data_IF_809491951862
#
_entry.id   IF_809491951862
#
_cell.length_a   1.000
_cell.length_b   1.000
_cell.length_c   1.000
_cell.angle_alpha   90.00
_cell.angle_beta   90.00
_cell.angle_gamma   90.00
#
_symmetry.space_group_name_H-M   'P 1'
#
loop_
_entity.id
_entity.type
_entity.pdbx_description
1 polymer ?
#
# COMPACT_ATOMS: atom_id res chain seq x y z
N UNK A 1 -78.91 5.56 -56.43
CA UNK A 1 -78.83 4.52 -55.24
C UNK A 1 -78.12 5.29 -53.85
N UNK A 2 -79.47 5.68 -52.92
CA UNK A 2 -79.68 6.47 -51.56
C UNK A 2 -78.30 6.35 -50.90
N UNK A 3 -77.46 7.75 -50.46
CA UNK A 3 -76.76 7.21 -49.47
C UNK A 3 -77.53 7.54 -47.71
N UNK A 4 -77.65 6.68 -46.79
CA UNK A 4 -77.64 6.31 -45.36
C UNK A 4 -76.81 7.08 -44.64
N UNK A 5 -77.24 7.92 -44.48
CA UNK A 5 -76.49 8.53 -43.70
C UNK A 5 -76.66 7.87 -41.79
N UNK A 6 -75.30 7.65 -41.04
CA UNK A 6 -75.42 7.08 -39.77
C UNK A 6 -75.49 8.35 -38.86
N UNK A 7 -76.12 7.62 -37.63
CA UNK A 7 -76.84 8.51 -36.53
C UNK A 7 -75.32 8.90 -35.65
N UNK A 8 -75.70 10.41 -35.00
CA UNK A 8 -74.95 10.77 -34.24
C UNK A 8 -75.05 10.38 -33.05
N UNK A 9 -73.54 9.97 -32.96
CA UNK A 9 -72.71 9.12 -31.72
C UNK A 9 -72.38 10.33 -30.57
N UNK A 10 -72.46 10.10 -29.28
CA UNK A 10 -72.42 11.24 -28.22
C UNK A 10 -71.10 11.89 -27.57
N UNK A 11 -71.42 12.83 -27.19
CA UNK A 11 -70.28 14.02 -26.95
C UNK A 11 -69.15 12.79 -25.47
N UNK A 12 -67.94 13.35 -25.98
CA UNK A 12 -67.34 12.60 -25.31
C UNK A 12 -67.25 13.12 -23.33
N UNK A 13 -66.85 12.06 -22.75
CA UNK A 13 -67.29 12.28 -21.31
C UNK A 13 -66.24 13.33 -20.43
N UNK A 14 -66.99 14.26 -20.06
CA UNK A 14 -66.05 15.21 -18.94
C UNK A 14 -65.49 14.83 -17.92
N UNK A 15 -63.34 14.60 -18.49
CA UNK A 15 -62.65 15.06 -17.93
C UNK A 15 -62.79 15.69 -16.22
N UNK A 16 -63.10 14.91 -15.42
CA UNK A 16 -63.15 15.09 -13.75
C UNK A 16 -62.03 16.45 -13.47
N UNK A 17 -61.60 17.34 -13.52
CA UNK A 17 -60.53 18.03 -13.02
C UNK A 17 -59.73 16.88 -11.48
N UNK A 18 -58.77 16.63 -11.10
CA UNK A 18 -58.31 16.21 -9.98
C UNK A 18 -58.26 17.22 -9.09
N UNK A 19 -59.46 17.02 -8.34
CA UNK A 19 -59.42 17.72 -6.97
C UNK A 19 -58.48 17.92 -5.92
N UNK A 20 -57.94 19.53 -6.12
CA UNK A 20 -56.64 19.54 -5.33
C UNK A 20 -56.44 19.97 -4.10
N UNK A 21 -57.50 19.32 -3.71
CA UNK A 21 -57.56 18.77 -2.20
C UNK A 21 -56.67 17.67 -1.34
N UNK A 22 -56.22 16.57 -2.49
CA UNK A 22 -55.63 15.77 -1.58
C UNK A 22 -53.61 16.17 -2.06
N UNK A 23 -53.55 17.01 -2.91
CA UNK A 23 -52.30 17.73 -3.47
C UNK A 23 -51.56 18.17 -2.36
N UNK A 24 -52.22 19.17 -1.43
CA UNK A 24 -51.52 19.32 -0.09
C UNK A 24 -51.34 18.66 1.10
N UNK A 25 -51.79 17.50 1.51
CA UNK A 25 -51.45 16.44 2.38
C UNK A 25 -50.38 15.65 1.69
N UNK A 26 -50.67 15.41 0.49
CA UNK A 26 -49.56 14.50 0.06
C UNK A 26 -47.82 15.33 -0.11
N UNK A 27 -47.98 16.74 -0.37
CA UNK A 27 -46.88 17.72 -0.25
C UNK A 27 -46.33 17.70 1.00
N UNK A 28 -47.10 17.92 2.04
CA UNK A 28 -46.67 18.09 3.41
C UNK A 28 -46.12 16.79 3.91
N UNK A 29 -46.99 15.71 3.77
CA UNK A 29 -46.44 14.53 3.90
C UNK A 29 -44.53 14.03 3.18
N UNK A 30 -44.30 14.35 2.13
CA UNK A 30 -43.06 14.20 1.60
C UNK A 30 -41.73 15.25 2.32
N UNK A 31 -42.51 16.57 2.20
CA UNK A 31 -41.79 17.86 2.71
C UNK A 31 -41.57 17.09 4.19
N UNK A 32 -42.07 17.00 5.17
CA UNK A 32 -42.23 16.10 6.73
C UNK A 32 -41.22 15.03 6.53
N UNK A 33 -40.69 13.82 5.50
CA UNK A 33 -40.40 13.10 5.64
C UNK A 33 -39.10 13.40 5.26
N UNK A 34 -38.67 14.84 4.33
CA UNK A 34 -37.43 14.74 3.97
C UNK A 34 -36.51 15.44 4.86
N UNK A 35 -37.53 16.50 5.64
CA UNK A 35 -37.20 17.37 7.15
C UNK A 35 -36.50 16.09 7.94
N UNK A 36 -37.09 15.03 7.85
CA UNK A 36 -37.08 14.03 9.26
C UNK A 36 -35.58 13.65 8.96
N UNK A 37 -35.14 12.99 7.59
CA UNK A 37 -34.01 12.48 6.88
C UNK A 37 -33.16 13.68 7.02
N UNK A 38 -32.85 14.76 6.94
CA UNK A 38 -32.28 15.73 6.75
C UNK A 38 -31.70 16.27 8.94
N UNK A 39 -32.88 15.79 9.39
CA UNK A 39 -32.88 16.06 10.87
C UNK A 39 -32.28 14.49 11.60
N UNK A 40 -31.74 13.63 11.07
CA UNK A 40 -31.63 12.47 11.45
C UNK A 40 -29.67 12.99 11.42
N UNK A 41 -29.47 13.31 12.46
CA UNK A 41 -27.93 13.17 13.05
C UNK A 41 -27.44 11.98 12.39
N UNK A 42 -26.52 12.54 11.27
CA UNK A 42 -25.36 11.14 10.82
C UNK A 42 -25.09 10.49 12.30
N UNK A 43 -25.93 9.72 12.86
CA UNK A 43 -24.79 9.39 14.21
C UNK A 43 -23.89 8.62 13.33
N UNK A 44 -22.73 9.00 13.72
CA UNK A 44 -21.44 8.70 13.21
C UNK A 44 -21.46 7.25 13.93
N UNK A 45 -21.42 6.08 13.23
CA UNK A 45 -21.18 4.34 14.33
C UNK A 45 -19.66 5.03 15.09
N UNK A 46 -20.42 4.27 16.05
CA UNK A 46 -19.14 4.58 17.37
C UNK A 46 -18.23 3.97 16.83
N UNK A 47 -16.42 5.00 17.01
CA UNK A 47 -15.79 4.41 16.80
C UNK A 47 -15.73 2.97 16.65
N UNK A 48 -15.38 1.91 15.83
CA UNK A 48 -15.07 0.25 15.89
C UNK A 48 -14.06 0.84 17.50
N UNK A 49 -15.23 -0.15 18.23
CA UNK A 49 -14.12 -0.47 19.69
C UNK A 49 -12.58 -1.38 19.43
N UNK A 50 -11.60 -1.12 19.57
CA UNK A 50 -10.59 -1.36 18.64
C UNK A 50 -11.02 -2.95 19.53
N UNK A 51 -10.97 -3.51 18.10
CA UNK A 51 -10.93 -5.24 17.96
C UNK A 51 -9.56 -5.64 18.29
N UNK A 52 -9.35 -5.15 19.52
CA UNK A 52 -8.15 -6.35 20.42
C UNK A 52 -7.93 -7.17 19.62
N UNK A 53 -7.38 -6.84 18.70
CA UNK A 53 -6.37 -8.40 17.40
C UNK A 53 -7.01 -9.40 19.04
N UNK A 54 -7.69 -10.56 19.20
CA UNK A 54 -7.90 -11.45 19.32
C UNK A 54 -7.01 -12.40 18.55
N UNK A 55 -5.67 -12.94 19.29
CA UNK A 55 -4.71 -13.33 18.79
C UNK A 55 -5.29 -14.61 18.51
N UNK A 56 -5.70 -15.40 17.79
CA UNK A 56 -6.13 -16.09 17.00
C UNK A 56 -5.01 -16.94 17.81
N UNK A 57 -5.43 -17.60 18.83
CA UNK A 57 -4.94 -19.14 19.15
C UNK A 57 -5.02 -19.61 18.36
N UNK A 58 -4.37 -20.19 17.56
CA UNK A 58 -4.17 -21.30 16.48
C UNK A 58 -4.26 -22.26 17.62
N UNK A 59 -4.59 -22.99 17.91
CA UNK A 59 -4.53 -24.26 18.79
C UNK A 59 -3.28 -24.97 17.91
N UNK A 60 -2.43 -24.70 18.43
CA UNK A 60 -0.74 -25.40 17.81
C UNK A 60 -0.01 -24.75 18.89
N UNK A 61 0.26 -25.37 20.21
CA UNK A 61 1.14 -25.05 21.25
C UNK A 61 2.69 -25.29 21.39
N UNK A 62 2.84 -25.59 19.77
CA UNK A 62 4.39 -25.86 19.14
C UNK A 62 4.69 -24.90 17.89
N UNK A 63 3.61 -23.89 17.41
CA UNK A 63 4.20 -23.16 16.30
C UNK A 63 5.10 -21.58 16.76
N UNK A 64 5.90 -21.74 15.43
CA UNK A 64 6.91 -20.87 16.46
C UNK A 64 6.13 -19.06 16.05
N UNK A 65 6.30 -18.26 16.90
CA UNK A 65 5.49 -16.86 16.90
C UNK A 65 5.91 -16.10 15.42
N UNK A 66 4.96 -15.53 15.11
CA UNK A 66 4.92 -15.00 13.58
C UNK A 66 5.99 -14.17 13.50
N UNK A 67 6.94 -14.12 12.64
CA UNK A 67 7.92 -12.98 12.44
C UNK A 67 7.19 -11.68 12.25
N UNK A 68 7.86 -10.99 12.58
CA UNK A 68 7.80 -9.18 12.19
C UNK A 68 8.39 -8.91 11.20
N UNK A 69 8.42 -8.25 10.64
CA UNK A 69 8.75 -7.62 9.06
C UNK A 69 9.18 -5.87 8.97
N UNK A 70 10.00 -5.24 8.57
CA UNK A 70 10.52 -4.16 8.53
C UNK A 70 10.30 -3.71 7.33
N UNK A 71 9.45 -2.83 6.51
CA UNK A 71 9.49 -2.71 5.20
C UNK A 71 9.74 -1.13 4.85
N UNK A 72 10.83 -0.92 3.88
CA UNK A 72 10.97 -0.02 3.37
C UNK A 72 10.78 -0.12 2.04
N UNK A 73 9.42 0.80 1.58
CA UNK A 73 9.20 1.09 0.25
C UNK A 73 9.56 2.51 -0.39
N UNK A 74 10.40 2.35 -1.32
CA UNK A 74 11.11 3.07 -2.04
C UNK A 74 10.08 3.69 -3.58
N UNK A 75 10.33 5.25 -3.51
CA UNK A 75 9.58 5.47 -4.13
C UNK A 75 9.99 6.70 -5.43
N UNK A 76 9.90 7.54 -6.22
CA UNK A 76 10.39 8.32 -6.84
C UNK A 76 8.96 9.69 -6.84
N UNK A 77 9.17 10.24 -8.32
CA UNK A 77 8.31 11.58 -8.29
C UNK A 77 7.09 10.67 -9.47
N UNK A 78 5.69 11.03 -9.08
CA UNK A 78 4.57 9.65 -9.99
C UNK A 78 4.09 8.95 -9.00
N UNK A 79 5.10 8.31 -8.25
CA UNK A 79 4.98 6.51 -7.36
C UNK A 79 3.80 6.86 -6.16
N UNK A 80 3.71 7.59 -5.85
CA UNK A 80 2.84 7.92 -4.38
C UNK A 80 1.88 6.92 -4.80
N UNK A 81 0.86 6.59 -5.43
CA UNK A 81 -0.47 5.44 -5.45
C UNK A 81 0.10 4.27 -5.41
N UNK A 82 1.32 3.78 -6.03
CA UNK A 82 2.04 2.85 -6.42
C UNK A 82 2.32 2.35 -5.20
N UNK A 83 3.02 3.17 -4.35
CA UNK A 83 3.43 2.81 -3.05
C UNK A 83 2.75 2.62 -2.25
N UNK A 84 0.92 3.32 -2.22
CA UNK A 84 0.04 2.86 -1.24
C UNK A 84 -0.67 1.71 -1.60
N UNK A 85 -1.05 1.73 -3.00
CA UNK A 85 -1.41 0.20 -3.39
C UNK A 85 -0.35 -1.06 -2.68
N UNK A 86 1.12 -0.78 -2.93
CA UNK A 86 1.81 -1.68 -2.52
C UNK A 86 1.63 -2.23 -1.10
N UNK A 87 2.11 -0.91 0.05
CA UNK A 87 1.99 -0.79 1.06
C UNK A 87 0.25 -1.56 1.18
N UNK A 88 -0.84 -1.55 0.59
CA UNK A 88 -1.98 -2.13 0.98
C UNK A 88 -1.70 -3.58 0.27
N UNK A 89 -1.01 -4.13 -0.12
CA UNK A 89 -1.41 -5.34 -0.36
C UNK A 89 0.11 -6.20 0.51
N UNK A 90 1.00 -5.72 1.13
CA UNK A 90 1.79 -5.81 1.96
C UNK A 90 1.46 -5.71 3.14
N UNK A 91 0.29 -5.03 3.58
CA UNK A 91 0.20 -4.62 4.96
C UNK A 91 -0.06 -5.98 5.76
N UNK A 92 0.10 -5.86 7.25
CA UNK A 92 0.02 -6.29 8.25
C UNK A 92 0.57 -5.46 9.66
N UNK A 93 -0.74 -5.90 10.84
CA UNK A 93 -0.53 -5.32 11.81
C UNK A 93 0.80 -5.28 12.88
N UNK A 94 1.16 -6.31 12.84
CA UNK A 94 2.43 -6.69 13.34
C UNK A 94 3.97 -6.32 12.91
N UNK A 95 3.95 -5.54 11.66
CA UNK A 95 4.83 -5.11 10.85
C UNK A 95 4.94 -3.89 10.67
N UNK A 96 6.38 -3.44 10.28
CA UNK A 96 6.94 -1.76 10.33
C UNK A 96 6.92 -1.55 8.87
N UNK A 97 6.52 -0.03 8.59
CA UNK A 97 6.52 0.28 7.07
C UNK A 97 6.85 1.56 7.48
N UNK A 98 8.07 1.84 6.16
CA UNK A 98 8.47 3.10 5.73
C UNK A 98 8.68 3.63 4.63
N UNK A 99 7.79 4.63 4.26
CA UNK A 99 7.59 5.31 3.04
C UNK A 99 8.65 5.89 2.53
N UNK A 100 9.05 6.11 1.38
CA UNK A 100 10.02 7.25 1.19
C UNK A 100 10.04 7.19 -0.53
N UNK A 101 9.71 8.48 -0.75
CA UNK A 101 9.32 9.22 -2.19
C UNK A 101 11.16 10.34 -2.29
N UNK A 102 11.65 9.80 -2.66
CA UNK A 102 13.04 10.97 -3.78
C UNK A 102 12.67 12.23 -3.00
N UNK A 103 13.69 12.76 -3.71
CA UNK A 103 13.36 14.52 -3.83
C UNK A 103 13.40 14.92 -5.36
N UNK A 104 13.21 13.64 -6.20
CA UNK A 104 12.81 14.10 -7.44
C UNK A 104 11.37 14.10 -7.22
N UNK A 105 10.32 13.50 -6.42
CA UNK A 105 9.19 14.21 -6.08
C UNK A 105 8.96 15.18 -5.20
N UNK A 106 7.72 16.40 -5.55
CA UNK A 106 7.86 17.24 -5.00
C UNK A 106 6.90 17.49 -3.68
N UNK A 107 7.88 17.91 -2.49
CA UNK A 107 7.51 18.01 -1.41
C UNK A 107 5.44 18.00 -1.07
N UNK A 108 4.63 18.82 -1.62
CA UNK A 108 3.44 18.55 -1.79
C UNK A 108 3.03 16.79 -1.69
N UNK A 109 3.95 15.99 -3.02
CA UNK A 109 3.55 14.94 -3.22
C UNK A 109 3.33 14.06 -1.56
N UNK A 110 4.54 14.13 -0.69
CA UNK A 110 4.95 13.77 -0.03
C UNK A 110 4.08 13.43 1.60
N UNK A 111 3.70 15.29 1.13
CA UNK A 111 2.34 15.58 1.64
C UNK A 111 1.13 14.94 1.89
N UNK A 112 0.72 14.84 0.66
CA UNK A 112 -0.16 14.31 -0.23
C UNK A 112 -0.55 12.68 0.25
N UNK A 113 0.99 11.86 0.61
CA UNK A 113 0.82 10.67 0.32
C UNK A 113 0.91 10.29 2.36
N UNK A 114 1.27 11.17 2.99
CA UNK A 114 1.19 10.91 4.08
C UNK A 114 -0.23 11.10 4.79
N UNK A 115 -0.32 12.08 4.01
CA UNK A 115 -1.94 12.18 4.32
C UNK A 115 -2.85 11.21 3.98
N UNK A 116 -2.67 10.82 2.87
CA UNK A 116 -3.47 9.28 2.33
C UNK A 116 -3.57 8.58 3.49
N UNK A 117 -1.96 8.50 3.70
CA UNK A 117 -1.74 6.92 4.79
C UNK A 117 -2.48 7.51 6.05
N UNK A 118 -2.95 8.65 6.58
CA UNK A 118 -3.62 8.82 7.94
C UNK A 118 -5.07 8.14 7.60
N UNK A 119 -5.60 8.38 6.36
CA UNK A 119 -7.07 8.53 6.00
C UNK A 119 -7.61 7.14 6.11
N UNK A 120 -6.36 6.21 6.67
CA UNK A 120 -6.55 4.95 6.28
C UNK A 120 -6.43 4.25 7.70
N UNK A 121 -7.65 4.34 8.34
CA UNK A 121 -8.13 3.59 9.81
C UNK A 121 -7.27 2.45 10.40
N UNK A 122 -7.23 1.18 9.61
CA UNK A 122 -6.35 0.54 9.95
C UNK A 122 -4.85 0.96 9.84
N UNK A 123 -3.96 1.59 9.24
CA UNK A 123 -2.59 2.43 9.37
C UNK A 123 -2.44 3.23 10.73
N UNK A 124 -3.64 3.96 10.78
CA UNK A 124 -3.88 5.05 11.98
C UNK A 124 -3.79 4.29 13.38
N UNK A 125 -5.06 3.71 13.44
CA UNK A 125 -4.84 2.39 14.49
C UNK A 125 -3.83 1.66 15.53
N UNK A 126 -2.55 0.62 14.39
CA UNK A 126 -1.70 -0.15 14.08
C UNK A 126 -0.47 1.08 14.11
N UNK A 127 -0.41 2.29 13.95
CA UNK A 127 0.78 3.67 14.06
C UNK A 127 2.07 2.95 13.44
N UNK A 128 1.95 1.94 12.40
CA UNK A 128 2.88 1.37 12.17
C UNK A 128 3.73 1.50 10.32
N UNK A 129 2.76 2.68 10.11
CA UNK A 129 3.08 3.05 8.70
C UNK A 129 3.73 4.79 8.78
N UNK A 130 5.04 5.04 8.45
CA UNK A 130 5.65 6.24 8.25
C UNK A 130 6.09 6.65 6.94
N UNK A 131 6.38 8.27 6.35
CA UNK A 131 6.30 8.82 5.39
C UNK A 131 7.89 9.38 5.54
N UNK A 132 8.49 9.30 5.28
CA UNK A 132 10.32 10.09 5.35
C UNK A 132 9.63 11.60 5.15
N UNK A 133 9.83 12.35 5.53
CA UNK A 133 9.32 13.61 5.80
C UNK A 133 10.81 14.71 4.98
N UNK A 134 11.87 14.88 5.35
CA UNK A 134 13.29 15.35 4.68
C UNK A 134 14.01 13.79 4.01
N UNK A 135 13.50 13.61 2.99
CA UNK A 135 13.77 12.89 1.80
C UNK A 135 15.44 12.98 1.06
N UNK A 136 15.98 12.16 0.87
CA UNK A 136 16.97 12.47 -0.08
C UNK A 136 17.10 12.09 -1.48
N UNK A 137 18.43 12.64 -2.41
CA UNK A 137 18.16 12.28 -4.02
C UNK A 137 18.74 10.91 -3.73
N UNK A 138 17.78 10.61 -4.66
CA UNK A 138 18.18 9.05 -5.12
C UNK A 138 18.36 8.19 -6.69
N UNK A 139 19.63 8.48 -7.03
CA UNK A 139 19.61 7.68 -8.24
C UNK A 139 20.20 6.21 -8.12
N UNK A 140 19.62 5.46 -8.76
CA UNK A 140 19.79 3.95 -8.90
C UNK A 140 21.08 3.73 -10.04
N UNK A 141 21.66 4.63 -10.47
CA UNK A 141 23.19 4.37 -11.05
C UNK A 141 24.17 4.89 -10.23
N UNK A 142 23.75 5.41 -9.17
CA UNK A 142 24.54 6.14 -7.78
C UNK A 142 24.72 5.91 -6.85
N UNK A 143 25.64 6.30 -5.80
CA UNK A 143 25.71 5.70 -4.53
C UNK A 143 24.58 6.29 -3.75
N UNK A 144 23.96 7.29 -4.05
CA UNK A 144 22.64 7.56 -3.11
C UNK A 144 21.60 6.76 -3.08
N UNK A 145 21.58 5.66 -4.20
CA UNK A 145 20.38 4.86 -3.64
C UNK A 145 20.58 4.02 -2.47
N UNK A 146 21.59 3.40 -2.57
CA UNK A 146 22.51 2.81 -1.46
C UNK A 146 22.20 3.62 -0.09
N UNK A 147 22.36 5.20 -0.37
CA UNK A 147 22.31 6.45 0.66
C UNK A 147 20.85 5.97 1.24
N UNK A 148 20.04 5.66 0.18
CA UNK A 148 18.26 5.82 0.85
C UNK A 148 18.26 4.74 1.59
N UNK A 149 18.92 3.56 1.15
CA UNK A 149 18.06 2.39 1.76
C UNK A 149 18.55 2.43 2.93
N UNK A 150 19.97 2.75 2.99
CA UNK A 150 20.74 2.43 4.73
C UNK A 150 19.96 4.11 5.93
N UNK A 151 20.01 5.12 4.92
CA UNK A 151 18.97 5.80 6.06
C UNK A 151 17.54 5.27 6.64
N UNK A 152 17.21 4.97 5.48
CA UNK A 152 15.59 4.40 5.71
C UNK A 152 15.53 2.99 6.55
N UNK A 153 16.52 2.04 6.63
CA UNK A 153 16.97 1.21 7.43
C UNK A 153 17.59 1.76 9.18
N UNK A 154 17.97 2.82 9.08
CA UNK A 154 18.79 3.74 10.12
C UNK A 154 16.85 4.40 11.05
N UNK A 155 16.33 4.32 10.22
CA UNK A 155 15.49 5.06 10.99
C UNK A 155 14.75 3.83 11.39
N UNK A 156 14.39 2.87 10.65
CA UNK A 156 13.55 1.53 11.08
C UNK A 156 14.35 1.00 12.44
N UNK A 157 15.35 0.88 13.06
CA UNK A 157 16.39 0.78 13.81
C UNK A 157 16.13 1.27 14.78
N UNK A 158 15.77 2.79 14.92
CA UNK A 158 15.40 3.96 15.91
C UNK A 158 14.06 3.35 16.01
N UNK A 159 13.10 3.47 15.30
CA UNK A 159 11.94 3.09 15.80
C UNK A 159 11.49 2.14 16.24
N UNK A 160 11.68 0.99 16.18
CA UNK A 160 11.27 -0.30 16.35
C UNK A 160 12.92 -1.26 16.66
N UNK A 161 13.23 -1.78 17.37
CA UNK A 161 14.08 -3.08 17.08
C UNK A 161 13.44 -4.56 17.20
N UNK A 162 11.89 -4.83 17.19
CA UNK A 162 11.15 -5.90 17.99
C UNK A 162 10.66 -6.75 16.15
N UNK A 163 11.55 -6.19 15.15
CA UNK A 163 10.93 -6.80 13.76
C UNK A 163 12.56 -7.73 13.89
N UNK A 164 12.40 -9.07 12.79
CA UNK A 164 13.44 -10.21 12.88
C UNK A 164 14.09 -9.80 11.38
N UNK A 165 13.26 -9.16 10.08
CA UNK A 165 13.61 -8.95 8.93
C UNK A 165 13.66 -7.10 8.64
N UNK A 166 14.67 -7.11 7.88
CA UNK A 166 14.57 -5.30 7.02
C UNK A 166 14.20 -6.11 5.30
N UNK A 167 13.48 -5.36 4.71
CA UNK A 167 13.20 -5.70 3.43
C UNK A 167 13.21 -4.07 2.42
N UNK A 168 13.71 -4.04 1.92
CA UNK A 168 13.41 -3.04 1.14
C UNK A 168 12.50 -3.45 -0.35
N UNK A 169 11.72 -2.33 -0.98
CA UNK A 169 10.94 -2.83 -2.02
C UNK A 169 10.82 -1.45 -2.42
N UNK A 170 10.79 -1.57 -4.72
CA UNK A 170 10.95 -0.38 -5.13
C UNK A 170 8.94 0.13 -5.50
N UNK A 171 8.33 1.07 -5.69
CA UNK A 171 7.14 1.09 -6.04
C UNK A 171 6.67 0.12 -6.84
N UNK A 172 7.70 -0.32 -8.13
CA UNK A 172 7.04 -1.12 -9.15
C UNK A 172 6.50 -2.38 -8.78
N UNK A 173 7.34 -3.18 -7.57
CA UNK A 173 7.37 -4.63 -6.98
C UNK A 173 5.68 -4.69 -6.40
N UNK A 174 5.46 -5.84 -6.41
CA UNK A 174 4.18 -6.35 -5.94
C UNK A 174 4.32 -7.67 -5.22
N UNK A 175 3.42 -8.38 -4.54
CA UNK A 175 3.71 -9.62 -4.01
C UNK A 175 2.94 -10.68 -4.51
N UNK A 176 3.31 -11.60 -5.06
CA UNK A 176 3.20 -12.52 -5.05
C UNK A 176 2.29 -13.76 -4.43
N UNK A 177 2.92 -13.61 -2.94
CA UNK A 177 1.71 -14.63 -2.33
C UNK A 177 1.20 -13.21 -0.77
N UNK A 178 0.24 -13.70 -0.29
CA UNK A 178 -0.70 -12.86 0.72
C UNK A 178 0.73 -12.98 2.34
N UNK A 179 0.34 -12.09 2.51
CA UNK A 179 0.85 -12.32 4.24
C UNK A 179 0.82 -12.83 4.93
N UNK A 180 -0.74 -12.73 5.31
CA UNK A 180 -1.80 -13.85 6.33
C UNK A 180 -2.70 -14.15 5.36
N UNK A 181 -3.07 -15.96 5.58
CA UNK A 181 -3.86 -16.26 4.58
C UNK A 181 -5.49 -16.09 4.68
N UNK A 182 -5.31 -14.64 5.60
CA UNK A 182 -7.08 -14.33 5.27
C UNK A 182 -7.48 -13.44 4.04
N UNK A 183 -7.85 -13.91 3.08
CA UNK A 183 -8.41 -13.19 2.21
C UNK A 183 -9.78 -13.37 1.99
N UNK A 184 -10.18 -11.93 2.58
CA UNK A 184 -11.76 -11.35 2.67
C UNK A 184 -12.21 -10.76 1.50
N UNK A 185 -12.89 -11.60 1.01
CA UNK A 185 -13.83 -10.90 -0.02
C UNK A 185 -15.01 -10.55 0.75
N UNK A 186 -15.14 -9.30 0.67
CA UNK A 186 -16.59 -8.95 0.64
C UNK A 186 -17.11 -8.39 -0.64
N UNK A 187 -18.11 -9.35 -0.87
CA UNK A 187 -19.19 -8.17 -2.12
C UNK A 187 -20.66 -8.75 -1.02
N UNK A 188 -20.77 -7.41 -1.22
CA UNK A 188 -22.26 -6.68 -0.07
C UNK A 188 -23.64 -7.89 -0.32
N UNK A 189 -22.91 -9.26 -1.27
CA UNK A 189 -24.53 -10.24 -1.43
C UNK A 189 -24.02 -11.27 -1.52
N UNK A 190 -23.43 -12.10 -0.63
CA UNK A 190 -22.68 -13.26 -0.85
C UNK A 190 -21.70 -13.99 0.12
N UNK A 191 -22.58 -14.19 1.86
CA UNK A 191 -22.28 -14.59 2.84
C UNK A 191 -21.97 -16.46 2.31
N UNK A 192 -21.32 -16.55 1.21
CA UNK A 192 -20.68 -18.15 1.25
C UNK A 192 -19.22 -17.95 2.31
N UNK A 193 -19.94 -18.20 3.25
CA UNK A 193 -18.49 -19.22 4.32
C UNK A 193 -17.68 -20.43 3.60
N UNK A 194 -17.74 -20.56 2.97
CA UNK A 194 -16.45 -22.41 2.84
C UNK A 194 -16.24 -22.90 3.96
N UNK A 195 -17.04 -23.70 5.05
CA UNK A 195 -16.42 -24.21 5.76
C UNK A 195 -15.87 -25.80 5.31
N UNK A 196 -15.23 -25.80 4.72
CA UNK A 196 -14.60 -26.94 4.25
C UNK A 196 -13.24 -27.94 3.94
N UNK A 197 -12.51 -26.74 3.35
CA UNK A 197 -11.17 -27.45 3.23
C UNK A 197 -10.63 -26.58 4.00
N UNK A 198 -9.92 -27.71 5.20
CA UNK A 198 -8.94 -27.40 6.28
C UNK A 198 -7.23 -27.41 6.01
N UNK A 199 -7.00 -26.60 4.61
CA UNK A 199 -5.89 -26.03 4.25
C UNK A 199 -5.43 -25.05 5.36
N UNK A 200 -4.30 -25.46 6.03
CA UNK A 200 -3.47 -24.55 6.76
C UNK A 200 -3.23 -23.92 5.44
N UNK A 201 -3.51 -22.74 5.33
CA UNK A 201 -3.49 -21.37 4.17
C UNK A 201 -1.70 -21.07 4.43
N UNK A 202 -0.88 -21.96 3.91
CA UNK A 202 0.82 -21.91 3.36
C UNK A 202 0.46 -20.39 3.35
N UNK A 203 1.02 -19.04 4.02
CA UNK A 203 0.86 -17.79 3.83
C UNK A 203 2.51 -17.43 3.96
N UNK A 204 2.83 -16.02 3.61
CA UNK A 204 4.10 -15.98 3.72
C UNK A 204 4.61 -15.75 5.07
N UNK A 205 3.80 -15.16 6.09
CA UNK A 205 4.52 -15.01 7.31
C UNK A 205 4.66 -16.55 8.28
N UNK A 206 3.45 -17.70 7.81
CA UNK A 206 3.90 -18.96 8.65
C UNK A 206 4.61 -19.85 8.08
N UNK A 207 5.18 -19.64 6.43
CA UNK A 207 6.33 -19.79 5.87
C UNK A 207 7.85 -19.32 6.78
N UNK A 208 8.22 -18.12 7.14
CA UNK A 208 8.98 -17.55 8.04
C UNK A 208 8.72 -17.73 8.84
N UNK A 209 8.14 -18.10 9.98
CA UNK A 209 7.89 -18.25 11.34
C UNK A 209 8.90 -20.12 11.40
N UNK A 210 9.14 -20.24 10.84
CA UNK A 210 9.98 -21.56 10.32
C UNK A 210 11.35 -21.02 9.85
N UNK A 211 11.57 -19.99 9.30
CA UNK A 211 12.93 -19.89 8.85
C UNK A 211 14.16 -19.35 9.95
N UNK A 212 14.77 -19.82 10.28
CA UNK A 212 16.23 -19.23 11.15
C UNK A 212 15.86 -17.84 10.98
N UNK A 213 15.87 -16.95 12.34
CA UNK A 213 16.01 -15.48 11.85
C UNK A 213 17.00 -14.96 11.71
N UNK A 214 18.22 -15.84 11.79
CA UNK A 214 19.82 -15.06 11.73
C UNK A 214 20.37 -15.72 10.01
N UNK A 215 18.86 -15.72 9.37
CA UNK A 215 19.82 -15.78 7.74
C UNK A 215 19.00 -14.45 7.30
N UNK A 216 19.83 -14.24 6.18
CA UNK A 216 20.14 -13.03 5.06
C UNK A 216 19.20 -13.57 4.01
N UNK A 217 18.47 -13.04 3.44
CA UNK A 217 18.16 -13.57 1.79
C UNK A 217 18.57 -12.21 0.65
N UNK A 218 19.93 -12.85 -0.16
CA UNK A 218 20.61 -11.84 -0.68
C UNK A 218 20.94 -12.57 -2.17
N UNK A 219 20.14 -11.99 -3.29
CA UNK A 219 20.60 -12.86 -4.33
C UNK A 219 21.76 -11.99 -5.27
N UNK A 220 23.06 -12.83 -5.36
CA UNK A 220 24.49 -12.68 -5.74
C UNK A 220 24.48 -13.28 -6.69
N UNK A 221 25.83 -13.38 -7.36
CA UNK A 221 26.60 -14.30 -8.19
C UNK A 221 28.01 -13.40 -8.23
N UNK A 222 29.10 -14.31 -8.13
CA UNK A 222 30.40 -14.31 -7.99
C UNK A 222 31.17 -14.13 -9.79
N UNK A 223 29.99 -14.53 -10.54
CA UNK A 223 30.51 -14.17 -11.95
C UNK A 223 30.27 -12.68 -12.48
N UNK A 224 31.40 -12.20 -12.52
CA UNK A 224 31.27 -10.55 -13.12
C UNK A 224 31.37 -10.16 -13.96
N UNK A 225 31.74 -11.44 -15.36
CA UNK A 225 32.71 -10.65 -16.78
C UNK A 225 32.51 -9.28 -16.76
N UNK A 226 31.87 -8.61 -17.72
CA UNK A 226 32.07 -7.75 -18.48
C UNK A 226 31.37 -6.49 -17.15
N UNK A 227 31.19 -7.03 -16.39
CA UNK A 227 30.32 -5.71 -15.15
C UNK A 227 31.73 -5.33 -14.51
N UNK A 228 32.96 -6.14 -14.14
CA UNK A 228 33.79 -5.71 -13.59
C UNK A 228 34.66 -4.42 -14.30
N UNK A 229 34.60 -4.50 -15.83
CA UNK A 229 34.88 -3.40 -16.46
C UNK A 229 34.37 -2.22 -16.21
N UNK A 230 32.98 -2.58 -15.58
CA UNK A 230 32.34 -0.93 -16.04
C UNK A 230 31.48 -0.22 -14.89
N UNK A 231 31.81 -1.32 -13.68
CA UNK A 231 30.86 -1.11 -12.52
C UNK A 231 31.95 -0.91 -11.23
N UNK A 232 32.98 -1.82 -11.45
CA UNK A 232 33.98 -2.29 -10.67
C UNK A 232 35.05 -1.22 -10.60
N UNK A 233 35.97 -1.21 -11.97
CA UNK A 233 36.59 -0.39 -12.05
C UNK A 233 36.27 1.10 -12.47
N UNK A 234 35.28 1.64 -13.10
CA UNK A 234 34.70 2.70 -13.13
C UNK A 234 34.71 3.83 -12.10
N UNK A 235 35.02 4.80 -12.19
CA UNK A 235 34.97 5.69 -10.91
C UNK A 235 33.67 6.74 -11.48
N UNK A 236 32.53 6.85 -10.65
CA UNK A 236 31.45 7.42 -10.59
C UNK A 236 31.27 8.54 -9.33
N UNK A 237 31.00 9.85 -9.70
CA UNK A 237 30.47 10.57 -9.05
C UNK A 237 29.41 10.93 -8.79
N UNK A 238 28.54 10.73 -7.96
CA UNK A 238 27.15 11.08 -7.30
C UNK A 238 27.11 12.43 -7.23
N UNK A 239 26.48 13.36 -7.30
CA UNK A 239 26.48 15.06 -7.01
C UNK A 239 25.62 15.00 -5.69
N UNK A 240 24.14 14.38 -5.57
CA UNK A 240 23.33 14.19 -4.89
C UNK A 240 24.10 13.77 -3.59
N UNK A 241 25.05 13.34 -3.10
CA UNK A 241 25.55 12.81 -1.77
C UNK A 241 26.01 13.95 -1.20
N UNK A 242 26.89 15.12 -1.80
CA UNK A 242 27.73 16.57 -1.16
C UNK A 242 27.01 17.92 -1.97
N UNK A 243 26.16 17.92 -2.92
CA UNK A 243 25.52 19.04 -3.41
C UNK A 243 24.12 18.65 -3.37
N UNK A 244 23.52 19.81 -2.85
CA UNK A 244 21.96 20.06 -3.04
C UNK A 244 21.53 20.22 -4.23
N UNK A 245 22.32 20.31 -5.37
CA UNK A 245 21.99 20.49 -6.34
C UNK A 245 21.76 18.78 -7.38
N UNK A 246 20.44 18.75 -7.83
CA UNK A 246 19.82 18.03 -8.36
C UNK A 246 20.32 17.27 -9.83
N UNK A 247 21.31 17.27 -9.85
CA UNK A 247 22.22 16.31 -11.64
C UNK A 247 21.93 15.36 -11.49
N UNK A 248 22.80 15.10 -12.60
CA UNK A 248 22.92 13.66 -13.16
C UNK A 248 24.27 13.19 -12.74
N UNK A 249 25.04 11.92 -12.67
CA UNK A 249 26.12 11.16 -12.43
C UNK A 249 26.73 11.54 -13.13
N UNK A 250 28.07 11.52 -13.14
CA UNK A 250 28.96 11.75 -13.84
C UNK A 250 30.31 10.56 -13.47
N UNK A 251 30.51 10.72 -14.81
CA UNK A 251 31.28 9.24 -14.40
C UNK A 251 32.45 9.21 -15.44
N UNK A 252 34.13 9.12 -14.61
CA UNK A 252 35.35 9.46 -14.51
C UNK A 252 35.76 9.45 -15.96
N UNK A 253 36.71 9.45 -16.82
CA UNK A 253 37.22 9.02 -17.99
C UNK A 253 38.17 7.88 -17.35
N UNK A 254 38.68 8.23 -16.17
CA UNK A 254 39.91 6.88 -15.53
C UNK A 254 39.45 6.15 -14.87
N UNK A 255 39.74 5.16 -15.17
CA UNK A 255 39.67 3.70 -14.15
C UNK A 255 40.69 3.59 -13.11
N UNK A 256 39.85 2.95 -11.96
CA UNK A 256 40.90 2.35 -10.45
C UNK A 256 41.24 1.18 -10.75
N UNK A 257 42.29 1.11 -10.11
CA UNK A 257 42.78 -0.52 -9.75
C UNK A 257 41.91 -1.29 -9.43
N UNK A 258 41.81 -2.55 -9.48
CA UNK A 258 40.75 -3.62 -8.92
C UNK A 258 41.18 -3.95 -7.34
N UNK A 259 40.31 -3.31 -6.13
CA UNK A 259 40.60 -3.88 -4.63
C UNK A 259 41.23 -5.04 -4.33
N UNK A 260 41.78 -5.32 -4.01
CA UNK A 260 42.61 -6.77 -3.36
C UNK A 260 41.84 -7.24 -2.06
N UNK A 261 41.61 -6.11 -1.34
CA UNK A 261 41.16 -6.33 0.20
C UNK A 261 39.29 -7.32 0.12
N UNK A 262 38.70 -7.42 -0.69
CA UNK A 262 37.63 -8.06 -0.90
C UNK A 262 37.10 -8.25 -2.40
N UNK A 263 36.44 -9.91 -2.42
CA UNK A 263 35.71 -10.03 -3.84
C UNK A 263 34.28 -9.46 -4.01
N UNK A 264 34.58 -9.47 -5.06
CA UNK A 264 32.89 -9.02 -5.59
C UNK A 264 32.09 -9.52 -5.91
N UNK A 265 30.86 -9.61 -5.55
CA UNK A 265 29.19 -10.27 -6.19
C UNK A 265 29.00 -9.26 -6.92
N UNK A 266 27.76 -9.46 -7.93
CA UNK A 266 26.95 -8.76 -8.42
C UNK A 266 25.57 -9.16 -8.05
N UNK A 267 24.67 -8.82 -8.04
CA UNK A 267 23.20 -9.38 -7.34
C UNK A 267 21.99 -8.26 -7.94
N UNK A 268 21.06 -8.52 -7.11
CA UNK A 268 19.36 -7.71 -6.87
C UNK A 268 20.27 -6.88 -5.92
N UNK A 269 19.32 -5.55 -6.01
CA UNK A 269 18.63 -4.42 -4.99
C UNK A 269 18.06 -4.67 -4.00
N UNK A 270 17.01 -5.98 -4.43
CA UNK A 270 16.50 -6.25 -2.91
C UNK A 270 17.05 -7.07 -1.96
N UNK A 271 16.70 -6.85 -0.78
CA UNK A 271 17.72 -8.01 0.00
C UNK A 271 16.50 -8.18 1.28
N UNK A 272 16.54 -8.91 2.06
CA UNK A 272 15.94 -9.50 3.10
C UNK A 272 17.13 -9.69 4.17
N UNK A 273 17.40 -8.91 5.15
CA UNK A 273 18.63 -8.91 5.94
C UNK A 273 17.80 -9.20 7.67
N UNK A 274 18.35 -10.18 8.47
CA UNK A 274 17.70 -10.33 9.87
C UNK A 274 18.76 -9.06 10.47
N UNK A 275 17.57 -8.40 11.34
CA UNK A 275 17.79 -8.09 12.72
C UNK A 275 18.52 -9.05 13.74
N UNK A 276 19.88 -8.93 14.42
CA UNK A 276 20.67 -9.60 15.43
C UNK A 276 20.25 -8.90 16.62
#
# INVERSE_FOLDING_TARGET
MRQDTPPLGAPPPSMAKPSAKLLFPILSLSFLSLLALLLVPFARPPPPRPLGFSRVRYLDDHSPPAPRIAYLILGSDGDGDRVLRLLRAVYHPGNWYLLHLDLRAPQRQREELASAVQAVDAFRAAGNVNVVGKAGYANCEGSTAITAVLHGAAILLRHSKEWDWFVNLAASDYPLITQDGNVWFTSSSCLIRYPRFNFKSINFLHVLSFVPRDLNFIQHTGDIGWKESRRVLSIIVDPGLYLAARRDIFHGSQKRPLPTAYKFFTGSILIAIATL
#
